data_IF_204046121594
#
_entry.id   IF_204046121594
#
_cell.length_a   1.000
_cell.length_b   1.000
_cell.length_c   1.000
_cell.angle_alpha   90.00
_cell.angle_beta   90.00
_cell.angle_gamma   90.00
#
_symmetry.space_group_name_H-M   'P 1'
#
loop_
_entity.id
_entity.type
_entity.pdbx_description
1 polymer ?
#
# COMPACT_ATOMS: atom_id res chain seq x y z
N UNK A 1 10.97 -3.07 9.50
CA UNK A 1 10.42 -2.87 10.71
C UNK A 1 9.01 -4.08 10.19
N UNK A 2 8.76 -3.83 8.97
CA UNK A 2 7.08 -4.01 8.97
C UNK A 2 6.66 -5.39 8.82
N UNK A 3 7.87 -6.58 8.45
CA UNK A 3 8.05 -8.10 8.08
C UNK A 3 7.69 -8.61 9.93
N UNK A 4 8.67 -7.97 11.07
CA UNK A 4 8.54 -7.82 11.69
C UNK A 4 7.02 -7.65 12.90
N UNK A 5 6.51 -6.98 12.52
CA UNK A 5 5.44 -6.30 13.32
C UNK A 5 4.33 -7.27 12.70
N UNK A 6 4.49 -8.45 11.23
CA UNK A 6 3.68 -9.25 10.75
C UNK A 6 3.90 -10.48 11.31
N UNK A 7 4.85 -10.94 12.12
CA UNK A 7 5.08 -11.83 13.22
C UNK A 7 4.68 -11.78 14.36
N UNK A 8 4.53 -10.55 15.22
CA UNK A 8 3.53 -10.25 16.05
C UNK A 8 2.76 -10.16 15.95
N UNK A 9 2.10 -9.63 14.93
CA UNK A 9 0.68 -9.26 14.68
C UNK A 9 0.03 -11.09 14.45
N UNK A 10 0.36 -11.48 14.25
CA UNK A 10 -0.13 -13.02 13.76
C UNK A 10 -0.24 -14.05 15.12
N UNK A 11 0.67 -13.82 16.35
CA UNK A 11 0.97 -13.87 17.61
C UNK A 11 -0.25 -13.55 18.10
N UNK A 12 -0.60 -12.45 18.00
CA UNK A 12 -1.51 -11.61 18.88
C UNK A 12 -2.84 -12.02 18.01
N UNK A 13 -3.02 -12.60 16.84
CA UNK A 13 -4.31 -12.83 16.31
C UNK A 13 -4.80 -14.29 17.09
N UNK A 14 -3.39 -15.29 17.37
CA UNK A 14 -3.58 -16.34 18.20
C UNK A 14 -4.17 -16.26 19.47
N UNK A 15 -3.96 -14.96 19.84
CA UNK A 15 -3.81 -14.49 21.43
C UNK A 15 -5.81 -14.25 21.27
N UNK A 16 -5.97 -13.41 20.77
CA UNK A 16 -6.70 -12.58 20.79
C UNK A 16 -8.12 -12.88 20.20
N UNK A 17 -9.24 -12.67 21.21
CA UNK A 17 -10.12 -13.31 20.59
C UNK A 17 -10.97 -12.70 19.75
N UNK A 18 -11.92 -13.92 19.07
CA UNK A 18 -12.24 -13.32 17.66
C UNK A 18 -13.05 -12.40 16.89
N UNK A 19 -14.02 -11.92 18.31
CA UNK A 19 -14.88 -10.65 18.55
C UNK A 19 -13.68 -9.29 18.74
N UNK A 20 -12.92 -9.44 19.39
CA UNK A 20 -11.82 -8.22 19.35
C UNK A 20 -11.19 -7.82 17.79
N UNK A 21 -10.64 -9.10 17.24
CA UNK A 21 -9.90 -8.93 15.56
C UNK A 21 -11.53 -7.94 14.98
N UNK A 22 -12.57 -8.68 15.23
CA UNK A 22 -13.62 -8.09 14.63
C UNK A 22 -13.86 -6.76 14.63
N UNK A 23 -14.10 -6.52 15.69
CA UNK A 23 -14.04 -5.04 16.28
C UNK A 23 -13.45 -3.99 15.46
N UNK A 24 -12.01 -4.30 15.66
CA UNK A 24 -10.51 -4.20 15.95
C UNK A 24 -10.76 -3.61 14.30
N UNK A 25 -10.97 -5.14 12.90
CA UNK A 25 -11.34 -4.70 11.43
C UNK A 25 -12.49 -3.49 11.38
N UNK A 26 -13.44 -3.39 11.90
CA UNK A 26 -15.02 -2.76 11.76
C UNK A 26 -14.59 -1.12 11.95
N UNK A 27 -13.80 -1.04 12.92
CA UNK A 27 -13.25 0.64 13.68
C UNK A 27 -12.13 0.72 12.31
N UNK A 28 -11.07 0.07 11.83
CA UNK A 28 -10.37 0.30 11.08
C UNK A 28 -10.37 0.87 9.45
N UNK A 29 -11.25 -0.16 9.25
CA UNK A 29 -12.56 0.23 7.77
C UNK A 29 -13.25 1.29 7.83
N UNK A 30 -13.93 1.40 8.83
CA UNK A 30 -15.01 3.13 9.32
C UNK A 30 -13.70 4.38 9.01
N UNK A 31 -12.51 3.76 10.01
CA UNK A 31 -12.04 5.11 9.84
C UNK A 31 -11.26 5.49 8.53
N UNK A 32 -10.52 4.56 7.56
CA UNK A 32 -10.06 4.18 6.41
C UNK A 32 -10.83 5.23 5.86
N UNK A 33 -12.04 4.46 5.71
CA UNK A 33 -13.07 4.59 4.76
C UNK A 33 -13.54 6.19 4.74
N UNK A 34 -13.74 6.93 6.02
CA UNK A 34 -14.47 8.15 5.99
C UNK A 34 -13.02 9.08 5.44
N UNK A 35 -11.97 8.89 6.18
CA UNK A 35 -10.64 9.55 6.08
C UNK A 35 -10.28 9.79 4.22
N UNK A 36 -10.39 8.61 3.76
CA UNK A 36 -10.27 9.05 2.11
C UNK A 36 -11.30 9.39 1.31
N UNK A 37 -12.43 8.99 1.85
CA UNK A 37 -13.67 9.92 1.56
C UNK A 37 -13.84 11.73 1.66
N UNK A 38 -13.34 11.87 2.66
CA UNK A 38 -12.80 13.31 2.89
C UNK A 38 -11.75 14.06 2.17
N UNK A 39 -10.71 13.10 1.99
CA UNK A 39 -9.69 13.40 1.55
C UNK A 39 -10.27 13.57 -0.42
N UNK A 40 -10.99 12.48 -0.58
CA UNK A 40 -11.47 12.16 -1.92
C UNK A 40 -12.17 13.71 -2.64
N UNK A 41 -13.02 14.19 -1.65
CA UNK A 41 -13.86 15.24 -1.47
C UNK A 41 -12.51 16.50 -1.81
N UNK A 42 -11.75 16.93 -0.88
CA UNK A 42 -10.46 17.62 -0.90
C UNK A 42 -10.30 17.65 -2.38
N UNK A 43 -9.36 16.65 -3.04
CA UNK A 43 -8.83 16.85 -4.26
C UNK A 43 -9.91 16.85 -5.48
N UNK A 44 -11.25 16.51 -5.05
CA UNK A 44 -12.19 16.68 -6.18
C UNK A 44 -12.46 18.28 -6.13
N UNK A 45 -12.44 18.63 -5.07
CA UNK A 45 -12.48 20.27 -5.24
C UNK A 45 -11.04 21.35 -5.49
N UNK A 46 -9.96 20.99 -5.28
CA UNK A 46 -9.05 21.03 -5.90
C UNK A 46 -8.66 20.76 -7.11
N UNK A 47 -9.43 19.83 -8.25
CA UNK A 47 -9.30 19.75 -9.56
C UNK A 47 -10.23 19.83 -10.37
N UNK A 48 -10.80 20.22 -9.45
CA UNK A 48 -12.21 21.17 -9.91
C UNK A 48 -11.43 22.42 -9.98
N UNK A 49 -11.24 23.06 -9.02
CA UNK A 49 -10.44 24.62 -9.41
C UNK A 49 -9.69 24.99 -10.42
N UNK A 50 -8.63 23.95 -10.42
CA UNK A 50 -8.12 23.99 -11.77
C UNK A 50 -8.65 23.68 -13.08
N UNK A 51 -9.28 22.92 -12.96
CA UNK A 51 -9.97 22.91 -14.72
C UNK A 51 -11.08 24.16 -14.66
N UNK A 52 -11.48 24.71 -13.55
CA UNK A 52 -12.14 26.15 -14.25
C UNK A 52 -11.30 27.37 -14.20
N UNK A 53 -10.22 27.77 -13.55
CA UNK A 53 -9.20 28.15 -13.69
C UNK A 53 -8.07 28.15 -15.44
N UNK A 54 -8.42 26.70 -15.48
CA UNK A 54 -7.77 26.17 -17.09
C UNK A 54 -8.76 27.11 -17.97
N UNK A 55 -9.82 26.70 -18.13
CA UNK A 55 -11.14 27.07 -18.86
C UNK A 55 -11.26 28.69 -19.15
N UNK A 56 -11.30 29.61 -17.89
CA UNK A 56 -11.18 30.86 -17.66
C UNK A 56 -9.69 31.22 -18.36
N UNK A 57 -8.77 31.17 -18.67
CA UNK A 57 -7.70 31.64 -19.24
C UNK A 57 -7.42 30.97 -20.87
N UNK A 58 -8.34 29.95 -21.03
CA UNK A 58 -8.60 29.62 -22.57
C UNK A 58 -10.02 30.88 -22.81
N UNK A 59 -10.53 30.76 -22.09
CA UNK A 59 -11.89 32.13 -22.45
C UNK A 59 -11.01 33.73 -22.43
N UNK A 60 -10.05 33.72 -21.78
CA UNK A 60 -9.61 34.58 -21.73
C UNK A 60 -8.10 35.33 -22.38
N UNK A 61 -7.90 34.28 -23.36
CA UNK A 61 -6.99 34.39 -24.96
C UNK A 61 -8.01 34.22 -25.88
N UNK A 62 -9.25 33.75 -26.02
CA UNK A 62 -10.00 33.70 -27.12
C UNK A 62 -10.56 35.57 -27.21
N UNK A 63 -10.98 35.77 -26.05
CA UNK A 63 -11.00 37.76 -26.06
C UNK A 63 -10.06 38.17 -26.68
N UNK A 64 -9.25 38.11 -26.43
CA UNK A 64 -8.17 38.68 -27.47
C UNK A 64 -7.56 38.56 -28.91
N UNK A 65 -8.01 37.56 -29.20
CA UNK A 65 -7.98 37.17 -30.82
C UNK A 65 -9.18 37.70 -31.45
N UNK A 66 -9.98 38.20 -31.33
CA UNK A 66 -11.21 38.70 -32.43
C UNK A 66 -11.42 40.22 -32.10
N UNK A 67 -11.02 40.48 -33.36
CA UNK A 67 -10.91 41.97 -34.17
C UNK A 67 -9.51 42.66 -34.50
N UNK A 68 -8.56 42.23 -35.46
CA UNK A 68 -8.36 43.20 -36.77
C UNK A 68 -8.61 41.97 -37.74
N UNK A 69 -9.19 42.14 -38.93
CA UNK A 69 -8.90 41.85 -39.99
C UNK A 69 -8.77 43.03 -40.98
N UNK A 70 -7.40 42.96 -41.53
CA UNK A 70 -6.84 44.09 -42.54
C UNK A 70 -6.24 43.23 -43.85
N UNK A 71 -6.81 42.66 -44.60
CA UNK A 71 -6.15 42.29 -46.07
C UNK A 71 -4.73 41.57 -46.26
N UNK A 72 -5.01 40.88 -47.58
CA UNK A 72 -3.50 39.71 -47.96
C UNK A 72 -3.06 40.36 -48.95
N UNK A 73 -2.36 39.18 -49.97
CA UNK A 73 -0.84 38.04 -49.36
C UNK A 73 0.17 39.01 -50.52
N UNK A 74 1.52 38.48 -50.86
CA UNK A 74 1.88 37.43 -51.29
C UNK A 74 1.97 36.17 -51.32
N UNK A 75 2.17 35.20 -52.22
CA UNK A 75 2.57 33.91 -52.26
C UNK A 75 3.66 33.99 -52.69
N UNK A 76 4.67 33.05 -52.72
CA UNK A 76 6.05 32.51 -53.29
C UNK A 76 6.37 31.33 -52.61
N UNK A 77 7.17 30.14 -53.26
CA UNK A 77 6.74 28.96 -53.20
C UNK A 77 7.89 28.28 -52.60
N UNK A 78 7.47 27.30 -51.84
CA UNK A 78 8.45 25.71 -51.88
C UNK A 78 10.19 25.89 -51.77
N UNK A 79 10.09 25.48 -50.13
CA UNK A 79 11.47 24.63 -49.99
C UNK A 79 10.98 24.03 -49.16
N UNK A 80 10.75 22.94 -48.87
CA UNK A 80 10.64 21.75 -47.64
C UNK A 80 11.73 21.91 -46.31
N UNK A 81 11.48 21.99 -45.32
CA UNK A 81 11.86 21.59 -44.00
C UNK A 81 10.83 20.76 -43.59
N UNK A 82 10.58 19.68 -43.39
CA UNK A 82 9.81 18.53 -42.40
C UNK A 82 10.02 19.09 -41.47
N UNK A 83 8.95 19.77 -40.69
CA UNK A 83 8.89 19.58 -39.24
C UNK A 83 8.08 18.05 -38.26
N UNK A 84 9.38 17.26 -38.51
CA UNK A 84 9.32 16.23 -37.61
C UNK A 84 8.41 16.78 -36.40
N UNK A 85 7.30 16.22 -36.53
CA UNK A 85 6.09 15.60 -35.54
C UNK A 85 7.16 15.05 -34.43
N UNK A 86 7.74 15.68 -33.88
CA UNK A 86 8.42 15.06 -32.06
C UNK A 86 7.05 14.42 -31.46
N UNK A 87 6.33 13.25 -31.58
CA UNK A 87 5.56 12.21 -30.90
C UNK A 87 6.94 11.98 -29.66
N UNK A 88 6.39 12.41 -28.49
CA UNK A 88 7.16 12.09 -27.31
C UNK A 88 7.42 10.38 -27.35
N UNK A 89 8.04 10.01 -28.18
CA UNK A 89 8.56 8.47 -27.69
C UNK A 89 8.76 8.00 -26.38
N UNK A 90 8.39 8.00 -25.46
CA UNK A 90 8.71 7.66 -23.86
C UNK A 90 9.26 5.94 -24.40
N UNK A 91 10.54 6.47 -24.47
CA UNK A 91 11.75 5.39 -24.36
C UNK A 91 11.36 4.19 -23.26
N UNK A 92 10.79 3.13 -23.57
CA UNK A 92 10.79 1.68 -22.94
C UNK A 92 11.88 1.15 -22.46
N UNK A 93 12.59 2.19 -21.42
CA UNK A 93 13.73 1.06 -20.92
C UNK A 93 13.38 0.24 -20.22
N UNK A 94 14.36 -0.79 -20.45
CA UNK A 94 14.23 -2.28 -20.07
C UNK A 94 13.97 -2.04 -18.71
N UNK A 95 13.34 -2.87 -18.16
CA UNK A 95 12.73 -3.05 -16.65
C UNK A 95 13.66 -3.54 -15.99
N UNK A 96 14.73 -4.34 -16.24
CA UNK A 96 15.79 -5.58 -15.59
C UNK A 96 16.87 -4.37 -15.24
N UNK A 97 17.17 -3.23 -15.92
CA UNK A 97 17.80 -2.14 -15.74
C UNK A 97 17.40 -1.03 -14.96
N UNK A 98 16.67 -0.90 -14.77
CA UNK A 98 15.86 -0.09 -13.96
C UNK A 98 15.64 -0.63 -12.21
N UNK A 99 15.97 -1.46 -12.09
CA UNK A 99 15.88 -2.27 -11.20
C UNK A 99 16.72 -2.43 -9.86
N UNK A 100 16.90 -1.77 -8.83
CA UNK A 100 18.06 -1.48 -7.53
C UNK A 100 17.90 -3.07 -7.16
N UNK A 101 19.10 -3.69 -7.95
CA UNK A 101 18.94 -5.38 -7.53
C UNK A 101 19.63 -5.43 -5.81
N UNK A 102 20.70 -4.40 -5.66
CA UNK A 102 21.30 -4.52 -4.22
C UNK A 102 20.14 -4.75 -3.30
N UNK A 103 19.50 -3.98 -3.23
CA UNK A 103 18.32 -2.90 -2.21
C UNK A 103 16.93 -4.37 -2.25
N UNK A 104 17.21 -4.47 -3.87
CA UNK A 104 16.00 -5.66 -3.93
C UNK A 104 16.26 -7.38 -3.64
N UNK A 105 18.02 -7.19 -3.92
CA UNK A 105 18.36 -8.62 -3.16
C UNK A 105 18.28 -9.08 -1.62
N UNK A 106 18.60 -7.59 -1.10
CA UNK A 106 18.58 -7.51 0.67
C UNK A 106 17.45 -7.18 1.34
N UNK A 107 16.18 -6.86 0.48
CA UNK A 107 15.02 -7.34 1.11
C UNK A 107 14.77 -8.24 1.11
N UNK A 108 14.68 -9.76 -0.42
CA UNK A 108 14.66 -10.18 -0.44
C UNK A 108 15.20 -11.16 0.75
N UNK A 109 16.52 -11.16 0.71
CA UNK A 109 17.16 -11.87 1.85
C UNK A 109 16.61 -11.76 3.42
N UNK A 110 16.21 -10.62 3.93
CA UNK A 110 15.66 -10.26 5.31
C UNK A 110 14.05 -10.68 4.93
N UNK A 111 13.40 -11.16 4.11
CA UNK A 111 11.80 -11.81 3.94
C UNK A 111 12.32 -13.39 4.03
N UNK A 112 13.30 -14.00 3.65
CA UNK A 112 14.14 -15.28 3.64
C UNK A 112 14.01 -15.87 5.07
N UNK A 113 14.81 -14.75 5.48
CA UNK A 113 15.66 -14.94 7.18
C UNK A 113 14.53 -14.73 8.35
N UNK A 114 13.87 -14.28 8.05
CA UNK A 114 12.29 -13.62 8.98
C UNK A 114 11.69 -15.30 8.69
N UNK A 115 11.17 -15.72 7.28
CA UNK A 115 10.32 -16.70 6.96
C UNK A 115 10.78 -18.24 7.15
N UNK A 116 12.02 -18.25 7.02
CA UNK A 116 13.27 -19.22 7.67
C UNK A 116 13.10 -19.93 9.42
N UNK A 117 13.30 -18.27 9.92
CA UNK A 117 12.80 -18.60 11.34
C UNK A 117 11.70 -18.83 11.92
N UNK A 118 10.58 -18.17 11.14
CA UNK A 118 9.28 -19.05 11.36
C UNK A 118 9.01 -20.02 11.29
N UNK A 119 9.40 -21.13 9.81
CA UNK A 119 8.91 -22.42 9.78
C UNK A 119 9.85 -22.78 10.57
N UNK A 120 11.14 -22.52 11.33
CA UNK A 120 11.93 -23.74 11.88
C UNK A 120 11.12 -23.11 13.49
N UNK A 121 10.39 -22.49 13.64
CA UNK A 121 9.40 -21.81 15.25
C UNK A 121 8.49 -23.27 14.82
N UNK A 122 7.81 -23.48 13.90
CA UNK A 122 6.78 -24.22 13.72
C UNK A 122 7.24 -25.78 14.10
N UNK A 123 8.25 -26.18 13.77
CA UNK A 123 8.78 -27.34 14.13
C UNK A 123 9.79 -27.53 15.53
N UNK A 124 9.80 -26.33 16.23
CA UNK A 124 9.62 -26.45 17.61
C UNK A 124 8.69 -27.05 18.49
N UNK A 125 9.01 -27.77 19.67
CA UNK A 125 7.93 -27.61 20.72
C UNK A 125 7.50 -26.17 20.99
N UNK A 126 6.12 -26.12 21.10
CA UNK A 126 4.97 -25.00 21.65
C UNK A 126 5.60 -24.80 22.80
N UNK A 127 6.33 -23.37 23.32
CA UNK A 127 6.72 -22.76 24.29
C UNK A 127 8.23 -23.54 25.16
N UNK A 128 8.84 -24.21 24.66
CA UNK A 128 10.28 -24.50 24.50
C UNK A 128 11.09 -23.61 24.41
N UNK A 129 12.39 -23.27 25.44
CA UNK A 129 13.41 -22.29 24.85
C UNK A 129 13.98 -22.22 23.90
N UNK A 130 13.80 -23.43 22.99
CA UNK A 130 14.08 -23.20 21.62
C UNK A 130 12.79 -22.00 20.36
N UNK A 131 11.54 -22.32 21.16
CA UNK A 131 10.49 -21.25 20.11
C UNK A 131 11.09 -19.80 20.97
N UNK A 132 10.91 -19.74 22.18
CA UNK A 132 11.25 -18.33 22.44
C UNK A 132 12.32 -17.83 21.89
N UNK A 133 13.56 -18.18 21.31
CA UNK A 133 14.93 -17.79 21.24
C UNK A 133 15.13 -17.65 19.64
N UNK A 134 14.29 -18.83 18.83
CA UNK A 134 13.66 -18.61 17.66
C UNK A 134 12.69 -16.92 17.50
N UNK A 135 11.82 -16.68 18.64
CA UNK A 135 11.21 -15.26 18.20
C UNK A 135 12.05 -14.81 17.96
N UNK A 136 12.60 -14.45 19.38
CA UNK A 136 13.46 -13.07 19.84
C UNK A 136 14.87 -12.99 18.71
N UNK A 137 15.04 -14.16 17.68
CA UNK A 137 15.94 -13.59 17.11
C UNK A 137 15.24 -13.17 16.02
N UNK A 138 14.40 -12.71 15.31
CA UNK A 138 14.09 -11.53 14.30
C UNK A 138 13.88 -10.43 14.97
N UNK A 139 13.84 -9.97 15.93
CA UNK A 139 14.14 -9.13 16.24
C UNK A 139 15.32 -8.31 15.97
N UNK A 140 16.84 -8.90 16.28
CA UNK A 140 18.27 -8.48 16.08
C UNK A 140 18.00 -8.35 14.74
N UNK A 141 17.65 -9.63 14.05
CA UNK A 141 17.64 -9.88 11.86
C UNK A 141 16.68 -7.96 11.69
N UNK A 142 15.81 -7.77 11.98
CA UNK A 142 14.66 -7.11 11.57
C UNK A 142 15.51 -5.32 12.45
N UNK A 143 16.02 -5.52 13.17
CA UNK A 143 16.26 -4.30 14.09
C UNK A 143 18.00 -4.01 12.88
N UNK A 144 18.77 -5.00 13.05
CA UNK A 144 19.86 -4.45 11.99
C UNK A 144 19.98 -4.12 11.11
N UNK A 145 19.08 -4.90 9.92
CA UNK A 145 19.06 -4.25 9.05
C UNK A 145 18.22 -3.14 8.71
N UNK A 146 17.22 -2.65 9.73
CA UNK A 146 16.58 -1.45 9.54
C UNK A 146 17.54 -0.31 10.18
N UNK A 147 18.19 -1.00 10.91
CA UNK A 147 19.60 0.84 11.61
C UNK A 147 20.41 0.71 10.66
N UNK A 148 20.82 -0.15 10.05
CA UNK A 148 21.99 -0.47 8.98
C UNK A 148 21.34 0.61 7.96
N UNK A 149 20.04 0.47 6.90
CA UNK A 149 19.76 1.28 6.24
C UNK A 149 19.10 2.76 6.60
N UNK A 150 19.20 2.55 7.89
CA UNK A 150 18.82 4.05 8.48
C UNK A 150 19.90 4.96 8.85
N UNK A 151 20.76 4.49 8.99
CA UNK A 151 22.76 4.73 8.75
C UNK A 151 23.13 5.41 8.40
N UNK A 152 22.95 4.30 7.01
CA UNK A 152 22.90 4.99 5.46
C UNK A 152 22.30 6.08 4.89
N UNK A 153 21.45 5.94 5.18
CA UNK A 153 20.66 7.13 4.93
C UNK A 153 21.36 8.49 5.90
N UNK A 154 21.09 8.43 7.22
CA UNK A 154 21.49 9.55 7.83
C UNK A 154 23.05 10.42 7.39
N UNK A 155 23.77 9.10 6.90
CA UNK A 155 25.29 8.96 7.10
C UNK A 155 25.25 10.11 5.51
N UNK A 156 24.07 10.23 4.45
CA UNK A 156 24.14 10.48 3.27
C UNK A 156 24.90 9.29 2.08
N UNK A 157 24.87 8.24 2.39
CA UNK A 157 25.28 7.14 1.64
C UNK A 157 24.43 6.60 0.81
N UNK A 158 23.39 6.38 0.70
CA UNK A 158 21.71 6.53 0.32
C UNK A 158 21.36 7.43 0.03
N UNK A 159 20.90 7.77 -1.31
CA UNK A 159 20.00 8.95 -1.80
C UNK A 159 18.96 8.30 -2.43
N UNK A 160 17.18 9.04 -1.58
CA UNK A 160 16.10 8.39 -2.22
C UNK A 160 15.96 8.89 -3.80
N UNK A 161 16.56 7.82 -4.19
CA UNK A 161 16.02 8.59 -5.99
C UNK A 161 14.88 9.45 -6.26
N UNK A 162 13.31 8.94 -5.57
CA UNK A 162 12.10 9.47 -5.58
C UNK A 162 11.96 10.87 -5.17
N UNK A 163 13.23 11.41 -4.66
CA UNK A 163 12.95 12.77 -3.98
C UNK A 163 13.74 13.86 -4.61
N UNK A 164 14.09 13.58 -5.24
CA UNK A 164 15.27 14.39 -6.68
C UNK A 164 16.31 14.86 -5.42
N UNK A 165 17.15 16.06 -5.62
CA UNK A 165 17.93 16.54 -5.22
C UNK A 165 17.59 17.61 -4.08
N UNK A 166 16.64 18.02 -3.59
CA UNK A 166 16.14 17.79 -1.99
C UNK A 166 17.04 17.64 -1.49
N UNK A 167 17.87 18.17 -0.67
CA UNK A 167 19.09 17.77 0.10
C UNK A 167 18.18 18.07 1.61
N UNK A 168 17.48 16.63 2.16
CA UNK A 168 16.41 16.90 3.25
C UNK A 168 17.62 16.30 4.53
N UNK A 169 17.92 17.08 5.15
CA UNK A 169 18.51 16.59 6.22
C UNK A 169 17.29 15.41 6.97
N UNK A 170 17.67 14.11 6.66
CA UNK A 170 16.88 13.46 7.81
C UNK A 170 16.94 13.46 9.13
N UNK A 171 16.30 13.96 10.06
CA UNK A 171 16.44 14.05 11.37
C UNK A 171 16.30 12.18 11.68
N UNK A 172 16.93 12.07 12.67
CA UNK A 172 16.69 10.81 13.05
C UNK A 172 15.33 10.65 14.11
N UNK A 173 14.59 11.56 14.71
CA UNK A 173 13.19 11.53 14.99
C UNK A 173 12.35 11.14 13.80
N UNK A 174 12.49 11.47 12.63
CA UNK A 174 11.11 10.94 11.65
C UNK A 174 12.13 10.01 11.20
N UNK A 175 12.66 9.23 11.20
CA UNK A 175 13.21 7.77 10.40
C UNK A 175 12.67 6.91 11.86
N UNK A 176 12.94 6.71 13.35
CA UNK A 176 12.40 6.49 14.23
C UNK A 176 11.23 6.79 13.93
N UNK A 177 10.30 7.39 13.65
CA UNK A 177 8.80 7.33 13.78
C UNK A 177 8.31 6.41 12.82
N UNK A 178 8.92 6.58 11.33
CA UNK A 178 8.94 5.35 10.10
C UNK A 178 9.39 4.16 10.55
N UNK A 179 9.66 3.57 11.34
CA UNK A 179 10.04 2.59 12.03
C UNK A 179 9.27 1.96 12.49
N UNK A 180 8.34 3.32 13.38
CA UNK A 180 7.46 2.90 14.33
C UNK A 180 6.30 2.74 13.74
N UNK A 181 5.86 3.07 12.53
CA UNK A 181 4.42 3.28 11.65
C UNK A 181 4.72 1.88 11.25
N UNK A 182 5.52 1.70 10.64
CA UNK A 182 5.83 0.13 9.72
C UNK A 182 5.87 -0.53 10.80
N UNK A 183 6.36 -0.65 12.02
CA UNK A 183 5.96 -1.94 13.24
C UNK A 183 4.41 -2.10 13.21
N UNK A 184 4.04 -1.18 13.98
CA UNK A 184 2.18 -0.41 13.73
C UNK A 184 1.58 -1.74 12.85
N UNK A 185 1.70 -1.36 11.50
CA UNK A 185 1.04 -1.51 10.59
C UNK A 185 1.38 -2.83 10.01
N UNK A 186 2.45 -3.24 10.02
CA UNK A 186 2.63 -4.46 10.20
C UNK A 186 1.99 -5.87 11.20
N UNK A 187 1.91 -4.94 12.33
CA UNK A 187 1.52 -5.78 13.60
C UNK A 187 -0.28 -5.77 13.12
N UNK A 188 -1.18 -4.55 13.10
CA UNK A 188 -2.23 -4.41 12.74
C UNK A 188 -2.64 -5.56 11.37
N UNK A 189 -1.40 -5.25 9.92
CA UNK A 189 -1.97 -6.08 8.47
C UNK A 189 -1.54 -7.36 8.93
N UNK A 190 -0.32 -8.41 10.01
CA UNK A 190 -0.92 -9.38 10.61
C UNK A 190 -1.76 -9.97 11.40
N UNK A 191 -2.12 -9.06 12.26
CA UNK A 191 -3.41 -9.59 12.89
C UNK A 191 -4.55 -10.03 12.09
N UNK A 192 -4.93 -8.90 10.68
CA UNK A 192 -5.81 -8.94 9.98
C UNK A 192 -5.63 -10.09 9.02
N UNK A 193 -4.64 -10.91 8.74
CA UNK A 193 -4.24 -11.44 7.64
C UNK A 193 -4.07 -10.15 6.03
N UNK A 194 -4.06 -9.83 6.74
CA UNK A 194 -4.19 -8.47 5.41
C UNK A 194 -3.08 -8.28 4.50
N UNK A 195 -2.18 -8.53 5.12
CA UNK A 195 -0.67 -7.39 4.94
C UNK A 195 0.03 -6.08 5.15
N UNK A 196 0.17 -5.88 5.63
CA UNK A 196 0.52 -4.18 6.44
C UNK A 196 0.85 -2.62 5.53
N UNK A 197 0.52 -3.80 3.89
CA UNK A 197 0.77 -2.61 3.27
C UNK A 197 -0.41 -1.90 2.58
N UNK A 198 -1.62 -2.27 2.88
CA UNK A 198 -2.87 -1.24 3.30
C UNK A 198 -3.21 0.21 3.97
N UNK A 199 -2.17 0.13 5.47
CA UNK A 199 -2.19 0.87 6.12
C UNK A 199 -0.53 2.11 5.28
N UNK A 200 0.21 1.13 4.78
CA UNK A 200 1.28 1.86 4.54
C UNK A 200 0.55 3.13 3.43
N UNK A 201 -0.11 2.48 2.00
CA UNK A 201 -0.60 3.46 1.15
C UNK A 201 -0.83 4.70 1.76
N UNK A 202 -1.91 4.92 2.34
CA UNK A 202 -2.31 6.49 2.63
C UNK A 202 -1.32 7.15 3.75
N UNK A 203 -0.86 6.55 4.15
CA UNK A 203 0.25 7.21 5.29
C UNK A 203 1.69 7.47 4.11
N UNK A 204 1.88 6.83 3.42
CA UNK A 204 2.84 7.52 2.34
C UNK A 204 2.32 8.80 1.33
N UNK A 205 1.10 8.59 0.96
CA UNK A 205 0.23 9.45 0.17
C UNK A 205 0.22 11.10 0.87
N UNK A 206 -0.15 10.57 2.44
CA UNK A 206 -0.31 12.09 3.68
C UNK A 206 1.56 12.83 4.21
N UNK A 207 2.23 11.56 3.72
CA UNK A 207 3.56 12.28 4.11
C UNK A 207 4.19 12.94 2.48
N UNK A 208 3.65 12.52 1.32
CA UNK A 208 4.52 13.16 0.29
C UNK A 208 3.72 14.39 -0.71
N UNK A 209 4.93 15.03 -0.86
CA UNK A 209 4.61 16.36 -2.02
C UNK A 209 4.37 15.98 -3.48
N UNK A 210 3.98 17.07 -4.49
CA UNK A 210 3.08 16.39 -5.15
C UNK A 210 4.02 15.39 -6.44
N UNK A 211 4.60 15.23 -6.38
CA UNK A 211 4.99 14.55 -7.70
C UNK A 211 5.57 12.74 -7.20
N UNK A 212 5.42 12.62 -5.83
CA UNK A 212 5.61 11.14 -5.48
C UNK A 212 4.75 10.31 -5.36
N UNK A 213 3.08 10.95 -5.66
CA UNK A 213 1.97 9.82 -4.84
C UNK A 213 2.21 8.28 -5.94
N UNK A 214 2.00 8.57 -7.31
CA UNK A 214 2.10 6.96 -8.00
C UNK A 214 3.27 6.45 -7.61
N UNK A 215 4.43 6.96 -6.91
CA UNK A 215 5.61 5.71 -6.58
C UNK A 215 5.88 5.18 -5.43
N UNK A 216 5.03 6.20 -4.39
CA UNK A 216 4.37 6.13 -2.58
C UNK A 216 3.03 4.92 -3.30
N UNK A 217 2.64 4.99 -3.92
CA UNK A 217 1.06 3.86 -3.93
C UNK A 217 2.35 2.48 -4.84
N UNK A 218 2.46 2.48 -5.58
CA UNK A 218 3.86 1.59 -5.94
C UNK A 218 4.40 0.81 -5.25
N UNK A 219 5.25 1.90 -3.79
CA UNK A 219 5.87 1.33 -3.05
C UNK A 219 5.01 0.60 -1.95
N UNK A 220 3.68 0.97 -1.57
CA UNK A 220 2.91 0.08 -0.87
C UNK A 220 2.54 -1.02 -1.13
N UNK A 221 2.23 -1.25 -2.59
CA UNK A 221 1.75 -2.70 -3.64
C UNK A 221 2.91 -3.57 -2.81
N UNK A 222 3.84 -3.19 -3.56
CA UNK A 222 5.56 -3.72 -3.25
C UNK A 222 5.95 -4.25 -1.76
N UNK A 223 5.35 -3.32 -1.08
CA UNK A 223 5.93 -4.04 0.37
C UNK A 223 4.33 -4.63 0.78
N UNK A 224 3.40 -4.92 0.52
CA UNK A 224 1.98 -5.31 0.52
C UNK A 224 2.59 -6.80 -0.10
N UNK A 225 2.88 -7.09 -1.31
CA UNK A 225 2.99 -8.19 -1.84
C UNK A 225 4.35 -9.16 -0.58
N UNK A 226 5.17 -8.66 -0.05
CA UNK A 226 6.20 -9.23 0.92
C UNK A 226 5.52 -9.60 2.24
N UNK A 227 4.56 -8.58 2.64
CA UNK A 227 3.73 -8.77 3.78
C UNK A 227 2.82 -9.94 3.54
N UNK A 228 2.02 -9.50 2.56
CA UNK A 228 0.94 -10.41 2.41
C UNK A 228 1.21 -11.90 2.43
N UNK A 229 2.62 -12.53 1.75
CA UNK A 229 3.06 -13.69 1.28
C UNK A 229 3.49 -14.62 3.11
N UNK A 230 3.90 -13.26 3.70
CA UNK A 230 4.84 -13.75 5.17
C UNK A 230 3.52 -14.24 6.08
N UNK A 231 2.25 -13.18 5.86
CA UNK A 231 1.02 -13.56 6.40
C UNK A 231 0.28 -15.50 6.15
N UNK A 232 0.09 -15.02 4.59
CA UNK A 232 -0.06 -16.72 4.57
C UNK A 232 0.71 -18.03 4.99
N UNK A 233 2.38 -17.82 4.54
CA UNK A 233 2.60 -18.60 4.98
C UNK A 233 2.67 -18.86 6.91
N UNK A 234 2.63 -17.75 7.57
CA UNK A 234 2.37 -17.83 8.66
C UNK A 234 1.25 -18.87 9.51
N UNK A 235 -0.26 -18.31 8.69
CA UNK A 235 -1.34 -18.87 8.61
C UNK A 235 -1.78 -19.84 8.47
N UNK A 236 -0.73 -20.70 7.60
CA UNK A 236 -0.96 -22.05 6.83
C UNK A 236 -0.20 -23.04 7.55
N UNK A 237 0.87 -22.47 8.38
CA UNK A 237 1.72 -23.06 9.46
C UNK A 237 0.99 -23.37 10.94
N UNK A 238 0.15 -22.15 10.72
CA UNK A 238 -1.10 -22.38 11.88
C UNK A 238 -2.18 -22.99 11.71
N UNK A 239 -2.04 -23.78 10.34
CA UNK A 239 -3.52 -24.43 10.06
C UNK A 239 -4.85 -23.52 10.17
N UNK A 240 -4.94 -22.36 9.96
CA UNK A 240 -5.81 -21.47 10.22
C UNK A 240 -6.53 -21.34 9.29
N UNK A 241 -6.87 -21.83 7.89
CA UNK A 241 -7.63 -22.31 7.07
C UNK A 241 -7.04 -23.85 6.28
N UNK A 242 -8.32 -24.26 5.53
CA UNK A 242 -8.12 -25.31 4.26
C UNK A 242 -7.54 -25.00 3.16
N UNK A 243 -6.57 -25.95 2.95
CA UNK A 243 -5.51 -25.06 1.79
C UNK A 243 -6.65 -25.03 0.22
N UNK A 244 -7.52 -26.44 -0.21
CA UNK A 244 -8.09 -26.25 -1.19
C UNK A 244 -9.38 -24.74 -1.23
N UNK A 245 -9.77 -24.26 -0.03
CA UNK A 245 -10.43 -22.81 -0.73
C UNK A 245 -10.11 -21.79 -0.32
N UNK A 246 -8.48 -21.89 0.03
CA UNK A 246 -7.65 -20.79 -0.20
C UNK A 246 -6.96 -20.44 -1.77
N UNK A 247 -7.07 -21.82 -2.08
CA UNK A 247 -6.83 -22.04 -3.77
C UNK A 247 -8.04 -21.30 -4.47
N UNK A 248 -9.20 -22.14 -4.06
CA UNK A 248 -10.36 -21.45 -5.06
C UNK A 248 -10.15 -19.99 -4.73
N UNK A 249 -10.29 -19.12 -3.48
CA UNK A 249 -10.56 -18.11 -3.11
C UNK A 249 -8.81 -17.49 -4.03
N UNK A 250 -8.23 -17.25 -3.93
CA UNK A 250 -7.27 -17.10 -4.64
C UNK A 250 -6.79 -16.65 -6.16
N UNK A 251 -7.55 -18.00 -6.85
CA UNK A 251 -8.01 -17.34 -8.34
C UNK A 251 -9.54 -16.68 -8.94
N UNK A 252 -10.53 -16.64 -7.69
CA UNK A 252 -11.27 -16.02 -7.86
C UNK A 252 -10.82 -14.54 -7.50
N UNK A 253 -9.83 -14.22 -6.10
CA UNK A 253 -9.41 -13.10 -6.45
C UNK A 253 -8.58 -12.50 -7.48
N UNK A 254 -7.86 -13.03 -8.05
CA UNK A 254 -6.48 -12.65 -9.39
C UNK A 254 -7.27 -12.53 -10.76
N UNK A 255 -8.40 -13.22 -10.60
CA UNK A 255 -9.61 -12.95 -12.23
C UNK A 255 -10.15 -11.47 -11.54
N UNK A 256 -10.79 -11.59 -10.33
CA UNK A 256 -11.84 -10.29 -10.14
C UNK A 256 -10.49 -8.86 -10.03
N UNK A 257 -9.11 -8.83 -9.30
CA UNK A 257 -8.08 -8.32 -9.54
C UNK A 257 -7.80 -7.72 -11.02
N UNK A 258 -7.85 -8.93 -11.98
CA UNK A 258 -7.10 -8.24 -13.35
C UNK A 258 -8.97 -7.31 -14.30
N UNK A 259 -9.94 -8.02 -13.70
CA UNK A 259 -10.70 -7.34 -14.07
C UNK A 259 -10.96 -5.92 -13.74
N UNK A 260 -10.56 -5.93 -12.50
CA UNK A 260 -10.95 -4.79 -11.66
C UNK A 260 -9.89 -3.59 -11.79
N UNK A 261 -8.51 -3.97 -11.98
CA UNK A 261 -8.14 -3.12 -12.35
C UNK A 261 -7.86 -2.34 -13.85
N UNK A 262 -8.17 -3.39 -14.69
CA UNK A 262 -8.29 -3.16 -16.35
C UNK A 262 -10.04 -2.16 -16.08
N UNK A 263 -11.00 -2.67 -15.47
CA UNK A 263 -12.28 -1.31 -15.14
C UNK A 263 -11.88 -0.12 -14.98
N UNK A 264 -11.48 -0.28 -13.57
CA UNK A 264 -10.49 1.13 -12.75
C UNK A 264 -9.59 1.90 -13.83
N UNK A 265 -8.79 1.16 -14.43
CA UNK A 265 -7.84 2.00 -15.47
C UNK A 265 -8.61 2.63 -16.90
N UNK A 266 -9.46 2.07 -17.31
CA UNK A 266 -10.41 2.45 -18.49
C UNK A 266 -11.21 3.46 -17.84
N UNK A 267 -11.49 3.37 -16.48
CA UNK A 267 -12.87 4.50 -15.96
C UNK A 267 -11.66 5.52 -15.59
N UNK A 268 -10.61 5.52 -14.77
CA UNK A 268 -9.49 6.64 -14.96
C UNK A 268 -8.91 7.84 -16.40
N UNK A 269 -9.20 6.76 -17.38
CA UNK A 269 -8.65 7.07 -18.47
C UNK A 269 -9.85 8.20 -19.31
N UNK A 270 -11.19 7.68 -19.15
CA UNK A 270 -12.66 8.20 -19.46
C UNK A 270 -12.37 9.68 -18.80
N UNK A 271 -12.13 9.54 -17.15
CA UNK A 271 -12.87 10.80 -16.74
C UNK A 271 -11.72 12.04 -16.01
N UNK A 272 -10.86 10.96 -16.52
CA UNK A 272 -9.39 12.28 -16.19
C UNK A 272 -9.35 12.88 -15.31
N UNK A 273 -10.09 12.27 -13.73
CA UNK A 273 -9.34 12.67 -12.90
C UNK A 273 -9.14 11.65 -11.52
N UNK A 274 -7.97 12.11 -10.84
CA UNK A 274 -7.45 11.15 -10.00
C UNK A 274 -8.27 10.98 -8.66
N UNK A 275 -9.31 11.94 -8.45
CA UNK A 275 -9.89 12.07 -7.04
C UNK A 275 -11.22 11.16 -7.24
N UNK A 276 -11.45 10.67 -8.51
CA UNK A 276 -12.22 9.25 -8.81
C UNK A 276 -12.17 7.76 -8.06
N UNK A 277 -10.52 7.58 -8.03
CA UNK A 277 -9.69 6.32 -7.71
C UNK A 277 -10.13 6.80 -5.95
N UNK A 278 -9.84 7.77 -5.09
CA UNK A 278 -9.83 7.77 -4.24
C UNK A 278 -11.05 7.42 -3.68
N UNK A 279 -12.31 8.29 -4.57
CA UNK A 279 -13.86 7.61 -4.09
C UNK A 279 -13.89 6.27 -4.05
N UNK A 280 -13.78 5.74 -5.20
CA UNK A 280 -13.83 4.29 -5.22
C UNK A 280 -13.34 3.05 -4.22
N UNK A 281 -12.17 3.65 -4.42
CA UNK A 281 -11.75 2.79 -2.97
C UNK A 281 -12.02 2.61 -1.33
N UNK A 282 -12.57 4.42 -1.52
CA UNK A 282 -13.01 4.41 -0.20
C UNK A 282 -14.66 3.62 -0.19
N UNK A 283 -15.47 3.49 -1.02
CA UNK A 283 -16.87 2.85 -1.72
C UNK A 283 -16.23 1.29 -1.26
N UNK A 284 -15.32 1.19 -1.83
CA UNK A 284 -15.15 -0.15 -1.94
C UNK A 284 -14.56 -1.24 -0.49
N UNK A 285 -13.94 -0.36 0.58
CA UNK A 285 -13.71 -0.14 1.97
C UNK A 285 -15.00 -0.08 2.56
N UNK A 286 -16.01 0.97 2.44
CA UNK A 286 -16.98 0.97 3.25
C UNK A 286 -17.97 -0.28 3.16
N UNK A 287 -18.20 -0.64 1.99
CA UNK A 287 -18.90 -1.84 1.19
C UNK A 287 -18.43 -3.17 2.34
N UNK A 288 -17.10 -3.56 2.56
CA UNK A 288 -16.58 -4.51 3.20
C UNK A 288 -16.69 -4.21 4.37
N UNK A 289 -16.68 -2.91 4.52
CA UNK A 289 -16.76 -3.21 6.60
C UNK A 289 -18.36 -3.46 6.53
N UNK A 290 -19.19 -3.20 6.17
CA UNK A 290 -20.60 -3.25 6.44
C UNK A 290 -20.62 -4.59 6.27
N UNK A 291 -20.11 -5.60 4.90
CA UNK A 291 -20.31 -6.92 4.88
C UNK A 291 -19.51 -7.76 5.64
N UNK A 292 -18.39 -7.65 5.82
CA UNK A 292 -17.56 -8.19 7.24
C UNK A 292 -17.88 -7.94 8.44
N UNK A 293 -18.31 -6.67 8.67
CA UNK A 293 -18.79 -6.51 10.10
C UNK A 293 -19.83 -6.84 10.61
N UNK A 294 -21.36 -7.08 9.48
CA UNK A 294 -21.91 -7.33 9.50
C UNK A 294 -22.11 -9.17 9.97
N UNK A 295 -21.70 -9.89 8.94
CA UNK A 295 -21.09 -11.38 9.33
C UNK A 295 -20.45 -11.39 10.68
N UNK A 296 -19.64 -10.65 10.90
CA UNK A 296 -18.61 -10.52 12.27
C UNK A 296 -19.70 -10.58 13.36
N UNK A 297 -20.66 -9.47 13.28
CA UNK A 297 -21.76 -9.25 14.28
C UNK A 297 -22.44 -10.64 14.54
N UNK A 298 -23.15 -10.38 13.64
CA UNK A 298 -24.12 -12.13 13.74
C UNK A 298 -23.94 -13.06 14.10
N UNK A 299 -22.16 -13.50 13.33
CA UNK A 299 -21.33 -14.56 14.55
C UNK A 299 -20.81 -14.38 15.45
N UNK A 300 -21.47 -13.15 16.01
CA UNK A 300 -20.70 -12.93 18.18
C UNK A 300 -22.23 -12.87 18.59
N UNK A 301 -23.01 -12.70 18.25
CA UNK A 301 -24.39 -12.84 18.41
C UNK A 301 -25.04 -14.34 18.97
N UNK A 302 -24.63 -15.15 17.99
CA UNK A 302 -25.18 -16.23 17.75
C UNK A 302 -24.41 -17.38 18.98
N UNK A 303 -22.99 -16.53 19.36
CA UNK A 303 -22.28 -16.97 19.82
C UNK A 303 -22.31 -17.00 21.61
N UNK A 304 -22.93 -15.46 21.48
CA UNK A 304 -23.60 -15.48 23.10
C UNK A 304 -24.63 -15.73 23.20
N UNK A 305 -25.47 -16.13 22.30
CA UNK A 305 -26.80 -16.83 22.75
C UNK A 305 -26.52 -18.48 23.00
N UNK A 306 -25.48 -18.81 22.32
CA UNK A 306 -25.22 -20.46 22.76
C UNK A 306 -24.20 -20.74 24.25
N UNK A 307 -23.87 -19.91 24.47
CA UNK A 307 -22.67 -19.03 25.97
C UNK A 307 -21.46 -20.48 25.85
N UNK A 308 -21.05 -19.93 24.34
CA UNK A 308 -19.59 -20.59 24.08
C UNK A 308 -18.84 -19.51 24.73
N UNK A 309 -17.56 -19.90 24.85
CA UNK A 309 -16.25 -19.01 25.92
C UNK A 309 -15.75 -18.12 24.34
N UNK A 310 -16.16 -17.28 24.82
CA UNK A 310 -15.62 -15.95 23.91
C UNK A 310 -14.05 -15.14 24.47
N UNK A 311 -13.55 -16.04 25.32
CA UNK A 311 -12.00 -15.51 25.54
C UNK A 311 -10.86 -15.77 25.03
N UNK A 312 -10.07 -15.39 25.69
CA UNK A 312 -8.10 -15.70 25.13
C UNK A 312 -7.94 -17.24 24.39
N UNK A 313 -7.66 -17.44 24.05
CA UNK A 313 -6.99 -18.80 23.21
C UNK A 313 -5.98 -18.72 23.77
N UNK A 314 -5.01 -19.71 24.54
CA UNK A 314 -4.05 -20.20 25.59
C UNK A 314 -2.56 -20.71 23.98
N UNK A 315 -1.75 -19.85 24.22
CA UNK A 315 -0.71 -20.33 22.98
C UNK A 315 -0.33 -21.61 23.31
N UNK A 316 0.01 -21.94 25.02
CA UNK A 316 0.97 -23.06 25.61
C UNK A 316 -0.11 -24.75 25.83
N UNK A 317 -1.20 -24.55 25.57
CA UNK A 317 -2.58 -25.13 26.44
C UNK A 317 -2.61 -26.64 25.49
#
# INVERSE_FOLDING_TARGET
MLVLGISIGVALNVIFANWMITILLIVLFIVTSTKAFFKGVETWKKETKTKKEATRSLESNDDRNEEVVGEPPPCGPAGGAQTETKEYKKQQVSIIENVYWKELALLVAVWVIILALQIGKNYSTTCSMAYWLLNILQIPVAFGVSSYEAFCLYKGRRKIASKGDAVTIWKVRQLVLYCIIGLLAGIVGGMLGLGGGFILGPLFLEMGNPPSGAVSSATATFAMMFSASMSVVEYYLLKRFPVPYALYYFAVATVAALVGQHVVRKLISILGRASLIIFTLAFTIFLSALLLGGVGIARMVKRIERKEYMGFENICS
#
